data_IF_555541383481
#
_entry.id   IF_555541383481
#
_cell.length_a   1.000
_cell.length_b   1.000
_cell.length_c   1.000
_cell.angle_alpha   90.00
_cell.angle_beta   90.00
_cell.angle_gamma   90.00
#
_symmetry.space_group_name_H-M   'P 1'
#
loop_
_entity.id
_entity.type
_entity.pdbx_description
1 polymer ?
#
# COMPACT_ATOMS: atom_id res chain seq x y z
N UNK A 1 -45.12 -16.68 -4.65
CA UNK A 1 -43.78 -17.32 -5.39
C UNK A 1 -42.81 -16.64 -6.01
N UNK A 2 -43.39 -15.28 -6.74
CA UNK A 2 -42.60 -14.09 -7.49
C UNK A 2 -41.39 -13.40 -6.45
N UNK A 3 -42.08 -13.37 -5.04
CA UNK A 3 -40.91 -12.15 -4.64
C UNK A 3 -40.06 -12.70 -4.33
N UNK A 4 -39.95 -14.01 -3.76
CA UNK A 4 -38.79 -14.86 -3.05
C UNK A 4 -37.45 -14.61 -3.91
N UNK A 5 -37.82 -15.05 -5.13
CA UNK A 5 -37.15 -15.38 -6.40
C UNK A 5 -35.86 -14.46 -6.27
N UNK A 6 -37.07 -12.96 -6.32
CA UNK A 6 -36.22 -11.84 -6.91
C UNK A 6 -35.47 -11.00 -5.76
N UNK A 7 -35.75 -11.68 -4.46
CA UNK A 7 -34.75 -11.32 -3.49
C UNK A 7 -33.86 -12.47 -3.26
N UNK A 8 -33.90 -13.63 -3.88
CA UNK A 8 -32.34 -14.46 -3.55
C UNK A 8 -31.80 -13.88 -5.43
N UNK A 9 -32.10 -13.89 -5.88
CA UNK A 9 -31.60 -13.18 -7.41
C UNK A 9 -30.78 -12.04 -7.27
N UNK A 10 -31.65 -10.60 -6.67
CA UNK A 10 -30.77 -9.24 -5.73
C UNK A 10 -29.72 -9.86 -4.62
N UNK A 11 -29.67 -10.66 -3.60
CA UNK A 11 -28.57 -11.12 -3.38
C UNK A 11 -27.46 -12.06 -3.69
N UNK A 12 -27.80 -12.41 -5.12
CA UNK A 12 -27.07 -13.41 -5.83
C UNK A 12 -25.80 -12.29 -6.70
N UNK A 13 -27.22 -11.27 -7.50
CA UNK A 13 -26.19 -10.49 -7.96
C UNK A 13 -25.40 -9.23 -7.01
N UNK A 14 -25.92 -8.57 -6.03
CA UNK A 14 -24.94 -8.10 -5.12
C UNK A 14 -23.45 -9.36 -4.66
N UNK A 15 -23.54 -10.13 -4.28
CA UNK A 15 -22.52 -11.01 -3.95
C UNK A 15 -21.55 -11.03 -4.98
N UNK A 16 -22.29 -11.29 -6.60
CA UNK A 16 -21.34 -11.11 -8.10
C UNK A 16 -20.63 -9.86 -8.37
N UNK A 17 -21.36 -8.53 -7.54
CA UNK A 17 -20.86 -7.13 -7.56
C UNK A 17 -19.60 -6.85 -6.86
N UNK A 18 -19.14 -7.79 -6.20
CA UNK A 18 -18.03 -8.19 -4.98
C UNK A 18 -17.25 -8.85 -6.54
N UNK A 19 -16.93 -8.55 -7.50
CA UNK A 19 -15.76 -8.62 -8.15
C UNK A 19 -14.60 -7.99 -7.56
N UNK A 20 -13.85 -8.79 -6.59
CA UNK A 20 -12.61 -8.37 -6.52
C UNK A 20 -12.41 -7.38 -7.53
N UNK A 21 -11.90 -5.98 -7.08
CA UNK A 21 -10.55 -4.99 -7.54
C UNK A 21 -9.83 -5.88 -7.15
N UNK A 22 -9.06 -6.60 -7.70
CA UNK A 22 -7.89 -7.41 -7.28
C UNK A 22 -6.97 -6.40 -7.56
N UNK A 23 -6.68 -5.90 -6.31
CA UNK A 23 -5.87 -4.50 -6.45
C UNK A 23 -4.71 -5.02 -7.33
N UNK A 24 -4.29 -4.05 -8.25
CA UNK A 24 -3.08 -3.83 -9.06
C UNK A 24 -2.37 -2.55 -7.92
N UNK A 25 -1.49 -2.82 -8.21
CA UNK A 25 -0.35 -1.36 -7.64
C UNK A 25 -1.04 -0.27 -8.86
N UNK A 26 -2.03 0.77 -8.30
CA UNK A 26 -2.29 1.80 -8.75
C UNK A 26 -1.04 2.35 -9.67
N UNK A 27 -1.14 3.07 -10.68
CA UNK A 27 -0.57 4.07 -11.63
C UNK A 27 -0.63 5.33 -11.65
N UNK A 28 0.24 6.09 -11.11
CA UNK A 28 0.49 7.55 -11.55
C UNK A 28 1.30 7.77 -12.57
N UNK A 29 0.93 8.40 -13.42
CA UNK A 29 2.05 9.34 -14.48
C UNK A 29 2.07 11.09 -14.53
N UNK A 30 3.17 10.95 -13.71
CA UNK A 30 3.19 12.05 -13.79
C UNK A 30 4.08 12.86 -15.09
N UNK A 31 3.05 13.89 -15.93
CA UNK A 31 3.06 14.13 -17.56
C UNK A 31 4.22 15.43 -17.28
N UNK A 32 4.28 16.17 -16.15
CA UNK A 32 4.40 17.71 -16.57
C UNK A 32 5.99 17.81 -16.47
N UNK A 33 7.18 16.46 -16.76
CA UNK A 33 8.34 16.23 -17.22
C UNK A 33 8.54 16.79 -19.42
N UNK A 34 8.42 17.67 -19.12
CA UNK A 34 9.11 18.24 -20.84
C UNK A 34 9.31 16.79 -21.65
N UNK A 35 8.78 15.74 -22.23
CA UNK A 35 8.84 14.83 -23.17
C UNK A 35 10.35 13.94 -23.10
N UNK A 36 10.88 13.75 -21.50
CA UNK A 36 12.37 13.44 -21.11
C UNK A 36 12.16 12.33 -20.81
N UNK A 37 11.16 12.16 -19.75
CA UNK A 37 10.64 10.52 -19.07
C UNK A 37 9.89 10.75 -18.20
N UNK A 38 8.80 10.30 -18.66
CA UNK A 38 7.50 9.68 -18.12
C UNK A 38 7.59 9.24 -16.79
N UNK A 39 7.38 9.50 -15.64
CA UNK A 39 7.93 9.51 -14.45
C UNK A 39 6.65 8.44 -13.64
N UNK A 40 6.69 6.74 -13.91
CA UNK A 40 5.74 6.32 -13.18
C UNK A 40 5.92 5.47 -11.83
N UNK A 41 5.19 6.17 -11.18
CA UNK A 41 4.44 5.88 -9.58
C UNK A 41 3.89 4.48 -9.57
N UNK A 42 4.03 3.93 -8.85
CA UNK A 42 3.15 2.62 -8.01
C UNK A 42 2.92 3.32 -6.86
N UNK A 43 1.56 2.75 -7.05
CA UNK A 43 1.17 3.11 -5.57
C UNK A 43 0.17 2.06 -5.15
N UNK A 44 -0.46 1.82 -3.58
CA UNK A 44 -1.28 1.49 -3.19
C UNK A 44 -1.99 2.81 -1.84
N UNK A 45 -3.51 2.37 -2.34
CA UNK A 45 -4.34 3.68 -0.96
C UNK A 45 -4.94 2.18 -0.15
N UNK A 46 -5.06 2.81 1.20
CA UNK A 46 -5.54 1.88 1.76
C UNK A 46 -6.85 2.43 2.59
N UNK A 47 -8.20 1.81 2.74
CA UNK A 47 -9.75 2.26 3.88
C UNK A 47 -9.22 3.33 4.31
N UNK A 48 -8.60 3.62 5.23
CA UNK A 48 -7.86 4.64 6.27
C UNK A 48 -7.27 6.39 5.77
N UNK A 49 -7.05 5.95 4.53
CA UNK A 49 -6.41 7.03 3.16
C UNK A 49 -5.04 7.35 3.65
N UNK A 50 -4.61 6.37 3.65
CA UNK A 50 -3.21 6.08 3.71
C UNK A 50 -2.48 5.24 2.57
N UNK A 51 -1.26 5.75 1.83
CA UNK A 51 -0.61 5.41 0.69
C UNK A 51 0.77 4.76 1.31
N UNK A 52 0.67 3.77 0.70
CA UNK A 52 2.31 2.94 -0.05
C UNK A 52 2.63 3.19 -1.44
N UNK A 53 3.70 3.40 -1.36
CA UNK A 53 4.43 4.17 -2.87
C UNK A 53 5.30 3.00 -2.95
N UNK A 54 5.58 2.44 -4.19
CA UNK A 54 6.63 1.73 -4.56
C UNK A 54 7.74 2.58 -5.53
N UNK A 55 8.73 2.65 -4.68
CA UNK A 55 9.80 3.64 -5.06
C UNK A 55 10.95 3.05 -5.80
N UNK A 56 10.74 2.62 -7.49
CA UNK A 56 11.54 1.45 -8.37
C UNK A 56 13.03 1.91 -8.56
N UNK A 57 13.38 3.22 -8.11
CA UNK A 57 14.93 3.58 -8.78
C UNK A 57 15.48 3.98 -7.18
N UNK A 58 14.94 3.77 -6.19
CA UNK A 58 15.91 3.84 -4.98
C UNK A 58 15.57 2.57 -4.44
N UNK A 59 14.57 2.04 -4.76
CA UNK A 59 13.89 0.50 -4.50
C UNK A 59 13.91 0.25 -2.61
N UNK A 60 12.93 1.13 -2.88
CA UNK A 60 12.29 1.28 -1.44
C UNK A 60 10.74 1.25 -1.57
N UNK A 61 10.13 1.59 -0.68
CA UNK A 61 8.77 1.78 0.10
C UNK A 61 8.30 3.28 0.46
N UNK A 62 7.70 4.43 0.37
CA UNK A 62 7.19 5.46 0.73
C UNK A 62 6.24 5.29 1.90
N UNK A 63 5.92 5.09 3.08
CA UNK A 63 4.46 5.13 3.43
C UNK A 63 3.80 6.67 3.80
N UNK A 64 2.88 7.01 3.59
CA UNK A 64 2.27 8.25 3.33
C UNK A 64 0.79 7.63 4.52
N UNK A 65 0.70 9.03 5.39
CA UNK A 65 -0.30 8.93 6.27
C UNK A 65 -1.00 10.52 6.15
N UNK A 66 -2.41 10.31 5.65
CA UNK A 66 -2.91 11.56 6.03
C UNK A 66 -2.48 12.77 7.50
N UNK A 67 -2.50 11.74 8.56
CA UNK A 67 -1.99 12.76 9.65
C UNK A 67 -0.11 13.22 9.70
N UNK A 68 0.23 14.55 10.25
CA UNK A 68 1.61 15.16 10.11
C UNK A 68 1.74 15.33 11.57
N UNK A 69 1.57 14.59 12.62
CA UNK A 69 1.51 14.87 13.91
C UNK A 69 2.38 13.92 14.70
N UNK A 70 3.00 12.78 14.51
CA UNK A 70 3.49 12.06 15.28
C UNK A 70 5.10 11.39 14.09
N UNK A 71 6.16 11.24 15.17
CA UNK A 71 6.97 10.71 14.29
C UNK A 71 6.67 9.38 14.30
N UNK A 72 6.94 8.34 13.45
CA UNK A 72 6.69 6.98 13.33
C UNK A 72 7.90 6.25 12.80
N UNK A 73 8.32 5.19 13.41
CA UNK A 73 9.21 4.06 13.54
C UNK A 73 8.68 2.76 12.92
N UNK A 74 9.33 2.60 11.41
CA UNK A 74 8.54 0.87 10.94
C UNK A 74 9.56 0.01 11.24
N UNK A 75 10.17 -1.37 11.67
CA UNK A 75 10.78 -2.07 11.69
C UNK A 75 10.56 -3.51 11.20
N UNK A 76 9.54 -3.71 10.66
CA UNK A 76 8.59 -4.69 10.64
C UNK A 76 7.51 -4.46 9.46
N UNK A 77 7.99 -5.23 8.23
CA UNK A 77 6.14 -5.62 7.36
C UNK A 77 6.35 -6.71 7.23
N UNK A 78 4.85 -7.58 6.95
CA UNK A 78 5.00 -8.32 6.47
C UNK A 78 4.03 -8.34 4.84
N UNK A 79 4.98 -9.12 4.09
CA UNK A 79 4.33 -9.47 2.45
C UNK A 79 3.92 -10.89 2.39
N UNK A 80 2.09 -10.88 2.09
CA UNK A 80 1.58 -12.23 2.13
C UNK A 80 1.93 -13.23 3.68
N UNK A 81 1.70 -12.62 4.48
CA UNK A 81 2.38 -13.35 5.57
C UNK A 81 3.74 -13.20 6.06
N UNK A 82 4.53 -13.22 5.40
CA UNK A 82 5.92 -13.30 5.33
C UNK A 82 6.88 -11.93 6.23
N UNK A 83 7.08 -11.79 7.58
CA UNK A 83 8.18 -10.94 7.87
C UNK A 83 9.38 -10.73 7.46
N UNK A 84 9.29 -8.99 7.23
CA UNK A 84 11.04 -8.82 6.77
C UNK A 84 10.64 -7.37 7.68
N UNK A 85 11.71 -7.57 8.16
CA UNK A 85 12.61 -6.75 9.09
C UNK A 85 13.05 -5.07 7.90
N UNK A 86 12.79 -4.04 8.24
CA UNK A 86 12.75 -3.20 7.71
C UNK A 86 13.43 -1.93 8.41
N UNK A 87 14.41 -0.93 8.01
CA UNK A 87 14.53 0.38 8.79
C UNK A 87 13.75 1.52 7.97
N UNK A 88 13.42 2.50 8.98
CA UNK A 88 12.53 3.52 8.34
C UNK A 88 13.07 4.74 8.94
N UNK A 89 13.20 5.85 7.73
CA UNK A 89 13.38 7.13 7.82
C UNK A 89 12.73 7.88 7.34
N UNK A 90 12.26 8.97 8.12
CA UNK A 90 11.39 10.13 8.05
C UNK A 90 12.03 11.21 6.97
N UNK A 91 10.50 11.70 6.24
CA UNK A 91 11.49 13.00 5.59
C UNK A 91 11.73 13.87 6.33
N UNK A 92 12.47 14.98 6.03
CA UNK A 92 12.59 15.96 6.85
C UNK A 92 11.21 17.01 6.21
N UNK A 93 11.17 17.08 4.75
CA UNK A 93 10.63 18.32 4.38
C UNK A 93 8.59 17.83 3.98
N UNK A 94 8.34 16.28 4.67
CA UNK A 94 7.80 15.94 4.09
C UNK A 94 7.46 14.81 5.50
N UNK A 95 7.02 15.30 6.67
CA UNK A 95 6.37 14.86 7.77
C UNK A 95 5.99 13.55 7.37
N UNK A 96 4.44 14.00 6.89
CA UNK A 96 3.25 12.68 6.14
C UNK A 96 4.04 11.51 5.72
N UNK A 97 5.52 11.41 5.13
CA UNK A 97 5.83 10.74 4.26
C UNK A 97 7.22 9.81 5.61
N UNK A 98 7.61 8.64 5.57
CA UNK A 98 8.46 7.86 6.09
C UNK A 98 9.08 6.87 4.52
N UNK A 99 10.01 6.95 4.47
CA UNK A 99 10.88 5.96 3.79
C UNK A 99 11.14 4.09 4.46
N UNK A 100 10.88 3.35 3.83
CA UNK A 100 11.03 1.81 4.19
C UNK A 100 12.27 1.62 3.17
N UNK A 101 12.91 0.93 3.95
CA UNK A 101 14.14 0.81 3.34
C UNK A 101 14.70 -0.85 3.48
N UNK A 102 15.24 -1.79 2.74
CA UNK A 102 15.24 -2.96 2.93
C UNK A 102 16.90 -3.36 3.03
N UNK A 103 17.55 -4.20 3.15
CA UNK A 103 18.78 -4.79 3.59
C UNK A 103 19.11 -5.78 2.31
N UNK A 104 18.16 -6.63 1.70
CA UNK A 104 18.24 -7.21 0.57
C UNK A 104 17.45 -6.47 -0.43
N UNK A 105 17.37 -5.39 -0.95
CA UNK A 105 16.48 -4.74 -1.95
C UNK A 105 15.99 -5.30 -2.94
N UNK A 106 16.56 -6.25 -3.50
CA UNK A 106 16.23 -6.63 -5.34
C UNK A 106 15.20 -8.05 -5.15
N UNK A 107 15.51 -8.79 -3.67
CA UNK A 107 14.96 -9.96 -4.00
C UNK A 107 13.63 -9.34 -3.06
N UNK A 108 13.55 -8.51 -1.76
CA UNK A 108 12.20 -7.99 -1.40
C UNK A 108 11.27 -6.76 -2.57
N UNK A 109 12.05 -6.24 -3.61
CA UNK A 109 11.22 -5.67 -4.70
C UNK A 109 10.45 -6.77 -5.30
N UNK A 110 11.13 -7.54 -5.76
CA UNK A 110 10.11 -8.62 -6.85
C UNK A 110 9.18 -9.19 -5.37
N UNK A 111 9.47 -9.71 -4.55
CA UNK A 111 8.34 -10.09 -3.57
C UNK A 111 7.01 -9.19 -3.85
N UNK A 112 7.51 -7.62 -3.55
CA UNK A 112 6.85 -6.67 -3.22
C UNK A 112 5.76 -6.32 -4.33
N UNK A 113 6.28 -6.44 -6.00
CA UNK A 113 5.60 -6.64 -7.36
C UNK A 113 4.80 -7.83 -7.10
N UNK A 114 4.75 -8.76 -6.54
CA UNK A 114 3.97 -9.82 -6.60
C UNK A 114 2.90 -10.08 -5.84
N UNK A 115 3.54 -9.69 -4.53
CA UNK A 115 1.85 -9.09 -2.93
C UNK A 115 0.58 -9.37 -3.43
N UNK A 116 -0.07 -9.74 -2.66
CA UNK A 116 -1.19 -9.85 -2.59
C UNK A 116 -1.75 -8.90 -1.11
N UNK A 117 -0.55 -8.69 -0.20
CA UNK A 117 -1.09 -8.12 1.23
C UNK A 117 -0.19 -7.84 1.62
N UNK A 118 0.05 -6.45 2.13
CA UNK A 118 0.89 -5.73 2.29
C UNK A 118 0.50 -5.33 3.78
N UNK A 119 0.90 -5.72 4.64
CA UNK A 119 1.29 -5.24 6.04
C UNK A 119 2.16 -4.18 7.19
N UNK A 120 1.70 -3.12 7.69
CA UNK A 120 3.21 -2.21 7.79
C UNK A 120 3.23 -1.72 9.57
N UNK A 121 3.81 -2.52 10.22
CA UNK A 121 3.98 -2.79 11.47
C UNK A 121 4.34 -1.17 12.01
N UNK A 122 3.52 0.07 12.35
CA UNK A 122 3.78 1.17 12.48
C UNK A 122 3.90 1.89 14.15
N UNK A 123 4.99 1.88 14.52
CA UNK A 123 4.96 2.80 15.87
C UNK A 123 4.78 4.19 16.54
N UNK A 124 4.47 4.27 16.93
CA UNK A 124 4.10 6.08 17.56
C UNK A 124 4.67 6.12 18.78
N UNK A 125 5.53 6.15 19.07
CA UNK A 125 6.38 6.59 20.32
C UNK A 125 6.11 5.53 21.65
N UNK A 126 5.29 5.62 21.66
CA UNK A 126 4.16 4.24 22.89
C UNK A 126 3.16 3.39 21.92
N UNK A 127 2.53 3.98 21.15
CA UNK A 127 1.68 3.22 20.83
C UNK A 127 1.95 2.83 19.75
N UNK A 128 1.03 1.36 18.71
CA UNK A 128 1.43 0.64 17.78
C UNK A 128 0.64 0.69 17.34
N UNK A 129 0.58 0.16 15.62
CA UNK A 129 -0.97 0.08 14.86
C UNK A 129 -0.20 -0.21 13.68
N UNK A 130 -1.40 -0.89 13.05
CA UNK A 130 -0.60 -1.73 11.67
C UNK A 130 -2.11 -1.23 10.60
N UNK A 131 -1.12 -1.46 9.25
CA UNK A 131 -1.44 -0.63 7.95
C UNK A 131 -2.01 -1.60 7.10
N UNK A 132 -2.96 -2.06 6.62
CA UNK A 132 -3.19 -3.05 5.41
C UNK A 132 -3.46 -2.46 4.50
N UNK A 133 -2.84 -3.14 3.32
CA UNK A 133 -2.64 -2.89 1.58
C UNK A 133 -3.38 -4.18 1.05
N UNK A 134 -4.23 -4.22 0.49
CA UNK A 134 -4.41 -5.22 -0.33
C UNK A 134 -3.55 -4.61 -1.89
N UNK A 135 -3.00 -5.26 -1.63
CA UNK A 135 -1.81 -6.00 -3.47
C UNK A 135 -2.93 -5.93 -4.47
N UNK A 136 -3.37 -7.35 -4.59
CA UNK A 136 -3.98 -8.36 -5.31
C UNK A 136 -4.92 -9.11 -5.21
#
# INVERSE_FOLDING_TARGET
MMHLYRLAVVAFLCTLASQAVFAKWDEERDATTNGKDELVYYYKANDQGQKLVLDKYVKRLIFIQPDRFYKRTIRLIKVDGQPIEVMSDPFSRFPEQTAITFENKDEVLKKLFLAKKIEVFIRYNRDEAMSVFQIK
#
